data_IF_283701990937
#
_entry.id   IF_283701990937
#
_cell.length_a   1.000
_cell.length_b   1.000
_cell.length_c   1.000
_cell.angle_alpha   90.00
_cell.angle_beta   90.00
_cell.angle_gamma   90.00
#
_symmetry.space_group_name_H-M   'P 1'
#
loop_
_entity.id
_entity.type
_entity.pdbx_description
1 polymer ?
#
# COMPACT_ATOMS: atom_id res chain seq x y z
N UNK A 1 32.18 -0.77 3.95
CA UNK A 1 32.34 -0.55 2.26
C UNK A 1 32.78 0.74 1.67
N UNK A 2 31.91 1.60 2.29
CA UNK A 2 31.78 3.10 1.43
C UNK A 2 33.15 3.68 1.54
N UNK A 3 33.54 3.60 3.07
CA UNK A 3 35.37 4.51 3.49
C UNK A 3 36.03 3.91 2.36
N UNK A 4 36.22 2.83 2.22
CA UNK A 4 37.43 2.20 1.19
C UNK A 4 36.80 3.09 -0.39
N UNK A 5 35.67 3.03 -0.56
CA UNK A 5 35.76 3.74 -2.08
C UNK A 5 35.87 4.86 -1.90
N UNK A 6 35.57 5.93 -0.50
CA UNK A 6 36.32 6.99 -0.73
C UNK A 6 37.50 7.30 -1.14
N UNK A 7 38.35 6.70 0.26
CA UNK A 7 39.91 6.23 -0.03
C UNK A 7 40.19 6.11 -1.66
N UNK A 8 39.84 4.95 -2.40
CA UNK A 8 40.36 4.88 -3.80
C UNK A 8 39.99 6.02 -4.64
N UNK A 9 38.94 6.59 -4.51
CA UNK A 9 38.48 7.72 -5.40
C UNK A 9 39.50 9.06 -5.17
N UNK A 10 40.00 9.27 -3.99
CA UNK A 10 40.97 10.17 -3.14
C UNK A 10 42.17 9.84 -3.75
N UNK A 11 42.86 8.67 -3.82
CA UNK A 11 43.98 8.63 -4.63
C UNK A 11 44.26 8.24 -5.84
N UNK A 12 43.04 7.98 -6.11
CA UNK A 12 42.81 8.45 -7.95
C UNK A 12 43.20 9.54 -8.15
N UNK A 13 42.30 10.26 -7.71
CA UNK A 13 42.09 12.00 -7.92
C UNK A 13 43.66 12.64 -8.02
N UNK A 14 44.56 12.14 -6.77
CA UNK A 14 45.79 12.79 -6.32
C UNK A 14 46.60 12.62 -7.19
N UNK A 15 46.67 11.12 -8.20
CA UNK A 15 47.52 10.82 -8.99
C UNK A 15 47.46 11.22 -10.10
N UNK A 16 46.20 11.19 -10.49
CA UNK A 16 45.98 12.00 -11.45
C UNK A 16 46.71 12.96 -11.71
N UNK A 17 46.28 14.01 -10.61
CA UNK A 17 46.96 15.46 -10.67
C UNK A 17 47.91 15.76 -10.72
N UNK A 18 48.90 14.86 -9.90
CA UNK A 18 50.41 14.98 -9.53
C UNK A 18 51.30 14.21 -11.47
N UNK A 19 50.25 13.64 -12.15
CA UNK A 19 50.99 12.98 -13.09
C UNK A 19 50.39 13.65 -14.08
N UNK A 20 49.58 14.89 -14.46
CA UNK A 20 49.07 15.34 -15.47
C UNK A 20 50.15 16.47 -16.42
N UNK A 21 51.15 16.38 -15.69
CA UNK A 21 51.78 17.69 -16.58
C UNK A 21 52.65 16.41 -17.37
N UNK A 22 52.49 15.31 -17.44
CA UNK A 22 53.93 13.93 -18.03
C UNK A 22 52.93 13.44 -19.29
N UNK A 23 51.19 13.86 -19.36
CA UNK A 23 50.65 13.14 -20.64
C UNK A 23 50.52 14.29 -21.48
N UNK A 24 49.97 13.32 -23.38
CA UNK A 24 49.93 14.35 -23.84
C UNK A 24 48.11 14.64 -24.22
N UNK A 25 47.72 15.72 -24.81
CA UNK A 25 46.31 15.82 -24.45
C UNK A 25 45.23 14.48 -24.88
N UNK A 26 45.70 13.77 -25.87
CA UNK A 26 44.54 12.69 -26.09
C UNK A 26 44.45 11.76 -24.66
N UNK A 27 46.09 11.38 -24.26
CA UNK A 27 46.16 10.77 -23.03
C UNK A 27 45.64 11.46 -21.43
N UNK A 28 45.62 12.72 -21.80
CA UNK A 28 44.66 13.76 -20.37
C UNK A 28 43.23 13.29 -20.80
N UNK A 29 42.54 13.34 -22.00
CA UNK A 29 41.26 13.33 -21.94
C UNK A 29 40.78 11.46 -21.41
N UNK A 30 41.08 10.54 -21.79
CA UNK A 30 41.03 9.33 -21.73
C UNK A 30 40.88 9.56 -19.95
N UNK A 31 42.16 9.70 -19.37
CA UNK A 31 42.01 9.60 -17.86
C UNK A 31 41.39 10.48 -17.17
N UNK A 32 41.11 11.63 -17.99
CA UNK A 32 39.81 12.47 -17.19
C UNK A 32 38.28 11.73 -17.11
N UNK A 33 38.19 11.07 -18.20
CA UNK A 33 37.13 10.21 -18.44
C UNK A 33 36.57 8.68 -17.84
N UNK A 34 37.87 8.41 -17.14
CA UNK A 34 38.17 7.13 -16.48
C UNK A 34 37.85 7.52 -15.19
N UNK A 35 38.31 9.06 -14.42
CA UNK A 35 37.69 9.38 -13.23
C UNK A 35 36.19 9.71 -13.05
N UNK A 36 36.24 10.66 -14.53
CA UNK A 36 34.66 11.70 -13.86
C UNK A 36 33.37 10.58 -13.95
N UNK A 37 33.71 10.05 -15.27
CA UNK A 37 32.33 8.52 -15.24
C UNK A 37 32.17 7.80 -13.61
N UNK A 38 33.03 7.41 -13.36
CA UNK A 38 32.81 6.67 -11.88
C UNK A 38 32.18 7.47 -10.83
N UNK A 39 33.19 8.66 -10.94
CA UNK A 39 32.84 9.51 -9.79
C UNK A 39 31.15 10.21 -9.92
N UNK A 40 30.73 10.36 -11.27
CA UNK A 40 29.66 11.20 -11.75
C UNK A 40 28.69 9.77 -11.44
N UNK A 41 28.89 8.50 -11.39
CA UNK A 41 27.57 7.13 -11.19
C UNK A 41 27.57 7.20 -9.94
N UNK A 42 29.07 7.30 -8.69
CA UNK A 42 28.51 7.31 -7.15
C UNK A 42 27.58 8.51 -6.92
N UNK A 43 27.93 9.51 -6.95
CA UNK A 43 27.38 10.84 -6.62
C UNK A 43 26.19 10.39 -7.10
N UNK A 44 25.70 10.62 -8.51
CA UNK A 44 24.02 10.15 -8.39
C UNK A 44 23.51 8.97 -7.65
N UNK A 45 24.35 7.97 -7.40
CA UNK A 45 23.60 6.50 -6.10
C UNK A 45 23.77 7.30 -5.26
N UNK A 46 24.63 7.88 -4.16
CA UNK A 46 24.37 8.39 -2.98
C UNK A 46 23.28 9.48 -3.11
N UNK A 47 23.55 10.37 -3.92
CA UNK A 47 22.73 11.56 -3.72
C UNK A 47 21.04 10.70 -3.88
N UNK A 48 20.90 9.67 -4.56
CA UNK A 48 19.73 8.99 -4.70
C UNK A 48 19.11 8.05 -3.96
N UNK A 49 20.06 7.88 -2.60
CA UNK A 49 20.08 7.45 -1.61
C UNK A 49 19.93 8.13 -0.04
N UNK A 50 20.72 8.88 -0.42
CA UNK A 50 20.69 10.07 0.62
C UNK A 50 20.53 11.50 1.10
N UNK A 51 20.26 11.98 -0.56
CA UNK A 51 19.45 13.26 -0.32
C UNK A 51 17.86 12.58 -0.82
N UNK A 52 16.78 13.20 0.49
CA UNK A 52 14.99 12.85 0.78
C UNK A 52 15.22 14.01 -0.28
N UNK A 53 15.13 13.75 -1.66
CA UNK A 53 14.19 14.08 -2.60
C UNK A 53 13.00 13.97 -2.56
N UNK A 54 12.35 14.81 -2.26
CA UNK A 54 10.82 14.41 -2.64
C UNK A 54 10.49 14.54 -3.99
N UNK A 55 10.64 13.94 -4.92
CA UNK A 55 10.53 13.37 -5.98
C UNK A 55 8.59 13.66 -5.84
N UNK A 56 8.41 14.51 -6.55
CA UNK A 56 6.49 14.21 -6.53
C UNK A 56 5.95 13.10 -7.34
N UNK A 57 7.12 12.37 -7.85
CA UNK A 57 6.51 10.90 -8.55
C UNK A 57 6.63 10.17 -7.51
N UNK A 58 7.32 9.75 -6.47
CA UNK A 58 6.99 8.79 -5.46
C UNK A 58 5.47 9.01 -4.15
N UNK A 59 4.66 9.11 -5.10
CA UNK A 59 3.26 8.85 -4.23
C UNK A 59 3.48 7.61 -3.00
N UNK A 60 3.07 7.84 -2.12
CA UNK A 60 3.03 7.28 -0.82
C UNK A 60 2.49 5.87 -0.88
N UNK A 61 3.13 4.52 -0.73
CA UNK A 61 3.02 3.00 -1.30
C UNK A 61 1.61 2.85 -1.17
N UNK A 62 0.72 3.45 0.06
CA UNK A 62 -0.88 3.06 0.29
C UNK A 62 -1.39 3.42 -0.91
N UNK A 63 -1.36 4.68 -1.75
CA UNK A 63 -2.20 5.11 -2.30
C UNK A 63 -1.98 4.00 -3.75
N UNK A 64 -0.40 3.91 -4.51
CA UNK A 64 -1.15 3.10 -5.98
C UNK A 64 -2.04 1.35 -5.70
N UNK A 65 -1.60 0.73 -4.53
CA UNK A 65 -2.24 -0.10 -3.29
C UNK A 65 -4.03 -0.20 -3.44
N UNK A 66 -4.31 1.13 -3.17
CA UNK A 66 -5.61 1.29 -2.55
C UNK A 66 -6.56 1.67 -3.82
N UNK A 67 -5.51 2.21 -4.76
CA UNK A 67 -6.34 2.13 -6.01
C UNK A 67 -6.64 0.70 -6.80
N UNK A 68 -5.32 0.16 -7.10
CA UNK A 68 -5.44 -1.53 -7.43
C UNK A 68 -6.26 -2.83 -6.91
N UNK A 69 -6.68 -2.05 -5.53
CA UNK A 69 -7.17 -2.96 -4.70
C UNK A 69 -8.78 -2.50 -4.67
N UNK A 70 -9.00 -1.06 -4.97
CA UNK A 70 -10.71 -0.47 -5.45
C UNK A 70 -10.84 -1.13 -6.50
N UNK A 71 -10.47 -1.69 -8.04
CA UNK A 71 -10.57 -1.69 -9.21
C UNK A 71 -10.75 -3.34 -9.20
N UNK A 72 -10.14 -4.08 -7.99
CA UNK A 72 -9.82 -5.49 -8.32
C UNK A 72 -11.58 -5.40 -7.32
N UNK A 73 -11.65 -4.55 -6.05
CA UNK A 73 -13.14 -4.73 -5.50
C UNK A 73 -14.78 -4.56 -6.85
N UNK A 74 -14.36 -3.47 -7.77
CA UNK A 74 -15.24 -2.67 -8.45
C UNK A 74 -15.75 -3.91 -9.35
N UNK A 75 -14.49 -5.04 -9.87
CA UNK A 75 -14.61 -6.18 -11.39
C UNK A 75 -15.25 -7.67 -10.09
N UNK A 76 -15.14 -7.35 -9.17
CA UNK A 76 -15.34 -8.59 -8.25
C UNK A 76 -16.70 -8.68 -7.10
N UNK A 77 -17.03 -7.37 -6.70
CA UNK A 77 -17.91 -7.39 -6.01
C UNK A 77 -19.67 -7.07 -6.95
N UNK A 78 -20.16 -7.95 -6.39
CA UNK A 78 -21.99 -8.18 -6.83
C UNK A 78 -22.03 -7.50 -5.26
N UNK A 79 -21.91 -5.71 -5.61
CA UNK A 79 -22.51 -4.85 -4.23
C UNK A 79 -23.99 -5.26 -4.13
N UNK A 80 -24.59 -5.22 -5.00
CA UNK A 80 -26.58 -5.56 -4.82
C UNK A 80 -27.22 -6.74 -4.18
N UNK A 81 -26.25 -8.05 -4.58
CA UNK A 81 -26.55 -8.94 -3.81
C UNK A 81 -26.41 -8.53 -2.28
N UNK A 82 -24.89 -7.76 -2.01
CA UNK A 82 -24.45 -8.10 -0.49
C UNK A 82 -25.68 -7.01 0.23
N UNK A 83 -25.86 -5.77 -0.24
CA UNK A 83 -26.98 -4.37 -0.08
C UNK A 83 -28.38 -5.48 0.53
N UNK A 84 -28.98 -6.10 -0.52
CA UNK A 84 -30.40 -6.79 -0.69
C UNK A 84 -29.95 -7.50 0.93
N UNK A 85 -28.56 -8.78 0.80
CA UNK A 85 -28.84 -9.37 2.15
C UNK A 85 -28.22 -8.63 3.78
N UNK A 86 -27.62 -7.51 3.62
CA UNK A 86 -27.75 -6.33 4.56
C UNK A 86 -29.11 -5.83 5.05
N UNK A 87 -30.50 -5.91 3.86
CA UNK A 87 -31.22 -5.02 4.55
C UNK A 87 -32.32 -7.07 5.08
N UNK A 88 -31.46 -7.53 4.93
CA UNK A 88 -32.36 -8.72 5.48
C UNK A 88 -32.03 -9.44 7.04
N UNK A 89 -30.64 -8.52 7.67
CA UNK A 89 -29.97 -8.72 8.79
C UNK A 89 -30.82 -7.91 10.14
N UNK A 90 -31.05 -7.90 11.00
CA UNK A 90 -31.56 -7.91 12.60
C UNK A 90 -30.67 -6.80 13.14
N UNK A 91 -30.93 -5.57 14.14
CA UNK A 91 -29.74 -4.95 14.57
C UNK A 91 -29.26 -5.70 15.85
N UNK A 92 -29.31 -6.51 16.23
CA UNK A 92 -28.87 -7.85 16.66
C UNK A 92 -27.85 -8.63 16.02
N UNK A 93 -27.80 -8.66 14.98
CA UNK A 93 -26.31 -9.30 14.26
C UNK A 93 -25.35 -8.20 13.54
N UNK A 94 -26.12 -6.90 14.22
CA UNK A 94 -24.74 -6.09 13.95
C UNK A 94 -23.59 -5.41 14.94
N UNK A 95 -23.89 -6.15 16.12
CA UNK A 95 -23.30 -5.77 17.42
C UNK A 95 -21.67 -5.25 17.56
N UNK A 96 -21.01 -5.00 16.00
CA UNK A 96 -20.23 -4.56 15.79
C UNK A 96 -18.28 -4.94 16.71
N UNK A 97 -18.77 -7.15 16.62
CA UNK A 97 -17.78 -7.49 17.34
C UNK A 97 -17.53 -7.65 15.75
N UNK A 98 -15.56 -8.13 15.72
CA UNK A 98 -14.72 -8.83 14.97
C UNK A 98 -14.68 -10.28 14.60
N UNK A 99 -15.50 -10.68 13.82
CA UNK A 99 -15.35 -12.44 13.45
C UNK A 99 -14.23 -12.18 12.68
N UNK A 100 -13.06 -13.17 13.33
CA UNK A 100 -11.98 -13.83 13.02
C UNK A 100 -12.23 -14.84 11.69
N UNK A 101 -11.87 -14.83 10.62
CA UNK A 101 -12.00 -15.91 9.69
C UNK A 101 -10.66 -16.94 9.06
N UNK A 102 -10.86 -17.96 10.54
CA UNK A 102 -9.62 -18.97 10.22
C UNK A 102 -9.71 -19.47 8.84
N UNK A 103 -8.18 -19.43 8.40
CA UNK A 103 -7.81 -19.74 7.04
C UNK A 103 -7.86 -21.50 7.40
N UNK A 104 -8.24 -22.44 6.79
CA UNK A 104 -8.56 -23.89 6.72
C UNK A 104 -7.15 -24.23 5.78
N UNK A 105 -6.22 -24.92 6.79
CA UNK A 105 -4.51 -25.04 6.29
C UNK A 105 -4.52 -25.68 5.04
N UNK A 106 -5.47 -26.61 4.73
CA UNK A 106 -6.02 -27.50 3.08
C UNK A 106 -6.20 -26.78 2.20
N UNK A 107 -6.92 -25.46 2.51
CA UNK A 107 -7.73 -25.01 1.41
C UNK A 107 -7.38 -23.48 1.16
N UNK A 108 -6.63 -23.00 2.22
CA UNK A 108 -6.71 -21.56 2.25
C UNK A 108 -7.72 -20.80 2.46
N UNK A 109 -8.88 -21.23 2.37
CA UNK A 109 -10.19 -20.40 2.33
C UNK A 109 -10.71 -20.09 3.68
N UNK A 110 -11.24 -18.89 3.98
CA UNK A 110 -11.66 -18.74 5.32
C UNK A 110 -12.77 -19.54 5.60
N UNK A 111 -13.24 -19.69 6.88
CA UNK A 111 -13.92 -20.47 7.34
C UNK A 111 -15.01 -19.38 7.54
N UNK A 112 -16.32 -19.42 7.21
CA UNK A 112 -17.18 -18.34 8.10
C UNK A 112 -18.13 -18.90 9.06
N UNK A 113 -18.68 -18.67 10.04
CA UNK A 113 -19.62 -18.95 10.95
C UNK A 113 -20.84 -19.57 10.27
N UNK A 114 -21.61 -20.20 10.68
CA UNK A 114 -22.42 -21.12 10.31
C UNK A 114 -23.87 -20.00 10.96
N UNK A 115 -23.78 -19.11 11.95
CA UNK A 115 -24.48 -18.54 12.89
C UNK A 115 -25.33 -17.21 11.67
N UNK A 116 -24.74 -17.70 10.67
CA UNK A 116 -25.33 -15.97 9.80
C UNK A 116 -25.11 -16.84 8.56
N UNK A 117 -26.62 -16.63 7.56
CA UNK A 117 -26.51 -17.37 6.16
C UNK A 117 -25.63 -15.82 5.40
N UNK A 118 -24.19 -16.25 4.82
CA UNK A 118 -23.36 -15.31 4.51
C UNK A 118 -23.92 -15.27 3.17
N UNK A 119 -23.60 -14.15 1.95
CA UNK A 119 -24.02 -14.49 0.45
C UNK A 119 -22.57 -14.81 0.28
N UNK A 120 -23.16 -15.50 -1.26
CA UNK A 120 -21.66 -16.30 -2.16
C UNK A 120 -20.68 -15.18 -2.31
N UNK A 121 -21.94 -13.76 -3.01
CA UNK A 121 -21.04 -13.03 -3.39
C UNK A 121 -19.64 -12.26 -2.04
N UNK A 122 -19.92 -12.15 -0.82
CA UNK A 122 -18.97 -11.66 -0.13
C UNK A 122 -17.95 -12.95 0.16
N UNK A 123 -18.20 -14.23 0.67
CA UNK A 123 -17.10 -15.79 0.46
C UNK A 123 -16.08 -15.33 -0.47
N UNK A 124 -15.90 -14.61 -1.78
CA UNK A 124 -14.87 -14.35 -2.64
C UNK A 124 -14.15 -13.99 -2.79
N UNK A 125 -14.28 -13.09 -1.42
CA UNK A 125 -13.16 -12.00 -1.09
C UNK A 125 -11.53 -12.48 -0.20
N UNK A 126 -12.55 -13.66 0.63
CA UNK A 126 -11.67 -14.63 0.99
C UNK A 126 -10.86 -13.26 2.33
N UNK A 127 -11.46 -12.24 3.11
CA UNK A 127 -10.61 -11.45 4.23
C UNK A 127 -10.14 -12.34 5.87
N UNK A 128 -9.26 -11.75 6.01
CA UNK A 128 -9.04 -12.30 7.35
C UNK A 128 -10.06 -11.84 8.65
N UNK A 129 -10.83 -10.39 8.57
CA UNK A 129 -12.12 -10.40 9.86
C UNK A 129 -12.85 -10.00 8.69
N UNK A 130 -14.19 -10.00 9.45
CA UNK A 130 -15.72 -9.55 8.90
C UNK A 130 -16.00 -8.70 10.73
N UNK A 131 -16.47 -7.80 9.97
CA UNK A 131 -17.16 -6.89 11.25
C UNK A 131 -18.42 -6.69 10.33
N UNK A 132 -19.70 -6.68 11.58
CA UNK A 132 -21.39 -6.04 11.08
C UNK A 132 -21.36 -5.09 11.73
N UNK A 133 -21.98 -3.88 11.79
CA UNK A 133 -21.95 -2.85 12.44
C UNK A 133 -22.42 -2.16 11.55
N UNK A 134 -23.68 -0.91 12.60
CA UNK A 134 -24.80 -0.21 12.02
C UNK A 134 -24.32 1.37 11.65
N UNK A 135 -24.33 1.97 10.46
CA UNK A 135 -23.71 3.41 10.26
C UNK A 135 -24.79 4.28 10.99
N UNK A 136 -24.45 5.20 11.02
CA UNK A 136 -24.89 6.76 11.77
C UNK A 136 -26.43 6.70 11.44
N UNK A 137 -26.91 6.36 10.24
CA UNK A 137 -28.55 6.10 10.20
C UNK A 137 -28.85 5.02 11.20
N UNK A 138 -28.28 4.00 11.74
CA UNK A 138 -28.89 2.52 11.74
C UNK A 138 -28.88 1.61 11.02
N UNK A 139 -28.01 1.91 10.03
CA UNK A 139 -28.15 0.92 8.33
C UNK A 139 -27.12 -0.19 8.96
N UNK A 140 -27.60 -1.35 8.47
CA UNK A 140 -26.52 -2.41 8.72
C UNK A 140 -25.36 -2.22 7.22
N UNK A 141 -24.07 -2.31 7.88
CA UNK A 141 -22.78 -2.30 6.72
C UNK A 141 -22.30 -3.36 7.27
N UNK A 142 -21.07 -3.66 6.52
CA UNK A 142 -19.80 -4.54 6.16
C UNK A 142 -18.30 -4.16 6.48
N UNK A 143 -17.46 -4.63 6.79
CA UNK A 143 -16.42 -4.23 6.83
C UNK A 143 -15.47 -5.89 6.55
N UNK A 144 -15.36 -5.42 5.50
CA UNK A 144 -13.96 -7.01 5.25
C UNK A 144 -12.72 -6.17 5.58
N UNK A 145 -12.31 -7.17 6.41
CA UNK A 145 -10.14 -6.64 6.45
C UNK A 145 -9.41 -7.15 6.08
N UNK A 146 -8.70 -7.14 5.58
CA UNK A 146 -6.86 -7.96 5.02
C UNK A 146 -6.09 -7.29 6.67
N UNK A 147 -4.96 -7.78 6.27
CA UNK A 147 -4.16 -7.81 6.87
C UNK A 147 -3.05 -8.61 8.06
N UNK A 148 -2.30 -8.12 9.03
CA UNK A 148 -1.72 -8.35 9.85
C UNK A 148 -0.99 -7.50 10.39
N UNK A 149 0.74 -7.82 11.01
CA UNK A 149 1.15 -6.97 12.31
C UNK A 149 2.11 -6.14 11.48
N UNK A 150 1.54 -5.80 9.83
CA UNK A 150 2.42 -4.97 9.01
C UNK A 150 1.27 -4.03 8.72
N UNK A 151 -0.11 -4.06 9.06
CA UNK A 151 -0.94 -2.77 8.48
C UNK A 151 -2.29 -3.84 8.41
N UNK A 152 -3.68 -2.62 8.19
CA UNK A 152 -4.64 -3.44 7.52
C UNK A 152 -5.07 -2.54 6.27
N UNK A 153 -6.05 -3.00 5.57
CA UNK A 153 -6.92 -2.44 4.52
C UNK A 153 -8.19 -2.85 3.90
N UNK A 154 -9.09 -2.46 3.50
CA UNK A 154 -10.20 -3.11 3.46
C UNK A 154 -11.15 -2.54 2.79
N UNK A 155 -12.64 -3.33 2.68
CA UNK A 155 -13.62 -2.34 2.19
C UNK A 155 -14.66 -2.74 2.81
N UNK A 156 -15.46 -1.26 2.89
CA UNK A 156 -16.54 -0.86 3.60
C UNK A 156 -17.64 -1.11 2.52
N UNK A 157 -18.90 -1.97 2.88
CA UNK A 157 -20.36 -1.95 2.18
C UNK A 157 -21.60 -1.71 2.79
N UNK A 158 -21.95 -0.50 2.45
CA UNK A 158 -23.49 -0.06 3.15
C UNK A 158 -24.36 -0.13 2.16
N UNK A 159 -25.48 0.48 2.63
CA UNK A 159 -26.75 1.10 2.08
C UNK A 159 -26.03 2.31 1.09
N UNK A 160 -27.21 2.90 0.15
CA UNK A 160 -26.69 3.88 -0.84
C UNK A 160 -26.38 5.34 -0.16
N UNK A 161 -27.23 5.51 0.78
CA UNK A 161 -27.13 6.68 1.72
C UNK A 161 -26.44 6.74 2.80
N UNK A 162 -25.56 5.66 3.04
CA UNK A 162 -24.49 5.51 4.26
C UNK A 162 -23.11 6.63 3.51
N UNK A 163 -23.80 7.91 4.82
CA UNK A 163 -22.01 8.62 4.25
C UNK A 163 -20.44 7.91 4.53
N UNK A 164 -19.59 8.35 3.37
CA UNK A 164 -18.54 7.95 3.50
C UNK A 164 -17.59 8.59 3.68
N UNK A 165 -16.77 8.50 5.24
CA UNK A 165 -16.36 9.67 6.24
C UNK A 165 -14.71 9.35 5.50
N UNK A 166 -14.35 11.27 5.43
CA UNK A 166 -13.32 11.77 4.59
C UNK A 166 -12.16 10.67 5.28
N UNK A 167 -11.01 10.58 4.30
CA UNK A 167 -9.37 9.73 4.82
C UNK A 167 -8.31 10.99 5.92
N UNK A 168 -8.75 10.04 7.05
CA UNK A 168 -7.74 10.35 7.76
C UNK A 168 -6.16 10.49 7.70
N UNK A 169 -5.42 11.35 7.44
CA UNK A 169 -4.11 11.20 7.14
C UNK A 169 -2.95 11.44 8.20
N UNK A 170 -3.49 11.45 9.22
CA UNK A 170 -3.01 11.34 10.63
C UNK A 170 -2.16 9.92 10.71
N UNK A 171 -1.03 9.78 11.37
CA UNK A 171 0.29 8.89 11.46
C UNK A 171 -0.85 7.42 11.68
N UNK A 172 -2.36 7.47 12.38
CA UNK A 172 -2.88 5.93 12.23
C UNK A 172 -4.16 6.39 12.25
N UNK A 173 -4.39 7.31 10.73
CA UNK A 173 -5.77 7.32 10.19
C UNK A 173 -5.57 5.92 9.24
N UNK A 174 -6.45 6.68 8.10
CA UNK A 174 -7.59 5.84 7.17
C UNK A 174 -7.32 6.43 5.81
N UNK A 175 -6.41 5.96 5.03
CA UNK A 175 -6.41 6.52 3.35
C UNK A 175 -7.73 5.92 3.24
N UNK A 176 -8.81 6.73 2.84
CA UNK A 176 -10.30 6.04 1.97
C UNK A 176 -10.44 6.53 0.52
N UNK A 177 -11.06 5.46 -0.12
CA UNK A 177 -11.41 5.98 -1.47
C UNK A 177 -12.87 5.30 -1.81
N UNK A 178 -13.52 6.35 -2.14
CA UNK A 178 -15.02 6.06 -2.75
C UNK A 178 -14.99 4.83 -3.16
N UNK A 179 -15.79 3.62 -3.87
CA UNK A 179 -15.62 3.28 -5.14
C UNK A 179 -16.77 3.70 -5.37
N UNK A 180 -18.59 3.72 -4.86
CA UNK A 180 -19.72 4.08 -5.27
C UNK A 180 -20.62 4.55 -3.97
N UNK A 181 -21.59 5.22 -4.03
CA UNK A 181 -22.40 5.73 -3.17
C UNK A 181 -22.02 4.34 -1.55
N UNK A 182 -22.53 4.27 -0.32
CA UNK A 182 -22.24 3.71 0.70
C UNK A 182 -20.66 2.71 0.38
N UNK A 183 -20.06 2.98 -0.67
CA UNK A 183 -18.97 1.79 -0.72
C UNK A 183 -17.98 2.40 -0.64
N UNK A 184 -16.73 2.04 0.41
CA UNK A 184 -15.44 2.55 -0.12
C UNK A 184 -14.07 1.45 0.25
N UNK A 185 -13.02 1.52 -0.41
CA UNK A 185 -11.94 1.02 0.30
C UNK A 185 -11.09 1.86 1.27
N UNK A 186 -10.42 0.97 2.10
CA UNK A 186 -9.32 1.96 3.14
C UNK A 186 -8.11 0.94 3.38
N UNK A 187 -7.10 1.77 3.61
CA UNK A 187 -5.80 1.59 4.03
C UNK A 187 -5.14 2.02 5.10
N UNK A 188 -4.77 1.58 6.16
CA UNK A 188 -4.11 1.99 7.37
C UNK A 188 -2.96 2.84 7.27
N UNK A 189 -2.79 3.93 7.77
CA UNK A 189 -1.71 4.84 7.59
C UNK A 189 -0.62 4.37 8.41
N UNK A 190 0.84 4.14 8.75
CA UNK A 190 1.77 4.18 9.69
C UNK A 190 3.03 4.78 9.59
#
# INVERSE_FOLDING_TARGET
MSVLLILFTAICTIRLFNNWTKYTQRKKIIRFIQVCVPTVFIASFFISVFTPINIPLYQPGYNPFTYGFRERIRSKADIEDIRNWLETLEDEDCNGESIVLLRDSDSFKSQWPDSIEWPKSLKVFNPNYVKLVLDENGNPKVSLTWGGPFGHWGVVIGMEDMEIPPSDLSRYGEYRLPLEPGVYVWNELQ
#
